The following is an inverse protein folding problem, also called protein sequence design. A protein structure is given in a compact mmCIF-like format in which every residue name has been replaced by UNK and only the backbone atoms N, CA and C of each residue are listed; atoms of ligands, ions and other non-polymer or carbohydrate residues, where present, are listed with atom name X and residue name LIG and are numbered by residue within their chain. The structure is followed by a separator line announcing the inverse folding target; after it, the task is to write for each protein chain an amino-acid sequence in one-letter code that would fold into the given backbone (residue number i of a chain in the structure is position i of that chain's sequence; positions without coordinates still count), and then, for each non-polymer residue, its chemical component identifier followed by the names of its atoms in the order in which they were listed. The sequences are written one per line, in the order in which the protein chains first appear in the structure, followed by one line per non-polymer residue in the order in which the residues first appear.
data_IF_596634186682
#
_entry.id   IF_596634186682
#
_cell.length_a   1.000
_cell.length_b   1.000
_cell.length_c   1.000
_cell.angle_alpha   90.00
_cell.angle_beta   90.00
_cell.angle_gamma   90.00
#
_symmetry.space_group_name_H-M   'P 1'
#
loop_
_entity.id
_entity.type
_entity.pdbx_description
1 polymer ?
#
# COMPACT_ATOMS: atom_id res chain seq x y z
N UNK A 1 -4.47 35.92 -16.15
CA UNK A 1 -4.06 34.99 -16.40
C UNK A 1 -5.19 34.01 -16.93
N UNK A 2 -5.38 33.21 -17.99
CA UNK A 2 -6.38 32.45 -18.23
C UNK A 2 -5.98 30.94 -17.98
N UNK A 3 -6.54 30.65 -16.83
CA UNK A 3 -6.86 28.86 -16.82
C UNK A 3 -6.85 27.87 -17.96
N UNK A 4 -5.89 26.91 -18.44
CA UNK A 4 -5.88 26.11 -19.31
C UNK A 4 -6.87 24.73 -18.40
N UNK A 5 -7.70 24.24 -18.96
CA UNK A 5 -8.65 23.06 -18.41
C UNK A 5 -7.65 22.08 -20.00
N UNK A 6 -7.79 21.14 -19.19
CA UNK A 6 -6.96 19.66 -19.86
C UNK A 6 -8.48 18.43 -19.52
N UNK A 7 -8.58 18.02 -20.37
CA UNK A 7 -9.08 16.60 -20.21
C UNK A 7 -8.76 15.20 -20.71
N UNK A 8 -7.99 14.57 -19.59
CA UNK A 8 -7.90 13.45 -19.84
C UNK A 8 -8.75 12.28 -19.38
N UNK A 9 -8.70 11.18 -19.81
CA UNK A 9 -9.80 10.11 -19.87
C UNK A 9 -8.47 8.33 -19.34
N UNK A 10 -9.33 7.98 -18.25
CA UNK A 10 -8.97 6.70 -17.97
C UNK A 10 -9.38 5.54 -17.00
N UNK A 11 -9.22 4.38 -16.85
CA UNK A 11 -10.13 3.24 -16.55
C UNK A 11 -10.24 3.39 -15.02
N UNK A 12 -8.56 4.09 -14.24
CA UNK A 12 -8.81 3.92 -13.12
C UNK A 12 -7.72 5.23 -12.79
N UNK A 13 -8.79 6.22 -11.54
CA UNK A 13 -7.95 6.99 -11.08
C UNK A 13 -7.77 7.33 -9.72
N UNK A 14 -6.41 7.48 -9.17
CA UNK A 14 -5.68 6.69 -7.80
C UNK A 14 -5.25 8.11 -7.39
N UNK A 15 -5.76 8.70 -6.54
CA UNK A 15 -5.59 9.83 -5.66
C UNK A 15 -5.04 9.23 -4.30
N UNK A 16 -3.50 9.71 -4.55
CA UNK A 16 -1.83 9.89 -3.14
C UNK A 16 -1.30 8.73 -3.40
N UNK A 17 -0.10 9.03 -3.86
CA UNK A 17 1.23 8.10 -3.94
C UNK A 17 1.58 7.44 -3.03
N UNK A 18 1.78 7.56 -1.45
CA UNK A 18 1.35 6.23 -0.56
C UNK A 18 1.83 5.23 -0.90
N UNK A 19 1.77 3.92 0.25
CA UNK A 19 1.60 2.48 0.00
C UNK A 19 0.86 1.87 -0.51
N UNK A 20 -0.59 2.43 -0.04
CA UNK A 20 -2.23 2.16 -0.44
C UNK A 20 -2.53 2.20 -1.94
N UNK A 21 -2.34 3.96 -2.49
CA UNK A 21 -1.96 4.48 -3.61
C UNK A 21 -1.43 3.96 -4.96
N UNK A 22 -0.17 3.76 -4.44
CA UNK A 22 0.76 3.14 -5.53
C UNK A 22 0.60 1.38 -5.52
N UNK A 23 -0.25 0.45 -4.68
CA UNK A 23 -0.21 -0.76 -4.39
C UNK A 23 -1.72 -1.04 -5.45
N UNK A 24 -2.43 -0.09 -5.12
CA UNK A 24 -3.80 -0.14 -5.60
C UNK A 24 -3.65 0.23 -7.63
N UNK A 25 -3.01 1.10 -7.38
CA UNK A 25 -2.35 1.62 -9.31
C UNK A 25 -1.96 0.83 -10.02
N UNK A 26 -0.73 -0.38 -9.08
CA UNK A 26 -0.42 -1.42 -9.91
C UNK A 26 -0.82 -2.29 -10.44
N UNK A 27 -1.99 -2.59 -9.07
CA UNK A 27 -2.73 -3.96 -9.39
C UNK A 27 -3.44 -3.51 -9.92
N UNK A 28 -4.24 -2.31 -10.74
CA UNK A 28 -5.19 -1.80 -11.44
C UNK A 28 -4.57 -2.42 -12.73
N UNK A 29 -2.99 -1.15 -13.53
CA UNK A 29 -2.49 -2.14 -14.08
C UNK A 29 -2.15 -2.92 -14.77
N UNK A 30 -1.89 -4.13 -14.12
CA UNK A 30 -1.60 -5.75 -13.94
C UNK A 30 -3.27 -5.78 -14.73
N UNK A 31 -4.14 -5.61 -14.06
CA UNK A 31 -5.30 -5.67 -15.02
C UNK A 31 -5.41 -4.91 -16.17
N UNK A 32 -4.67 -4.36 -16.99
CA UNK A 32 -4.60 -4.02 -18.21
C UNK A 32 -5.62 -2.67 -18.26
N UNK A 33 -5.90 -1.95 -16.94
CA UNK A 33 -6.94 -0.48 -16.89
C UNK A 33 -5.35 0.51 -17.55
N UNK A 34 -5.81 1.49 -17.57
CA UNK A 34 -5.23 2.69 -18.13
C UNK A 34 -5.50 3.39 -16.81
N UNK A 35 -4.53 3.88 -16.19
CA UNK A 35 -4.66 4.82 -14.70
C UNK A 35 -3.65 5.80 -14.82
N UNK A 36 -4.08 6.55 -13.99
CA UNK A 36 -3.67 7.96 -13.49
C UNK A 36 -3.73 8.00 -12.21
N UNK A 37 -2.30 8.01 -11.48
CA UNK A 37 -2.35 8.66 -10.54
C UNK A 37 -1.98 9.95 -9.78
N UNK A 38 -2.78 10.75 -9.55
CA UNK A 38 -2.28 12.02 -8.78
C UNK A 38 -1.91 12.16 -7.29
N UNK A 39 -0.84 12.90 -7.40
CA UNK A 39 -0.28 13.23 -6.18
C UNK A 39 0.57 14.48 -6.02
N UNK A 40 -0.08 14.90 -4.00
CA UNK A 40 0.10 16.06 -4.49
C UNK A 40 1.55 16.28 -4.16
N UNK A 41 2.70 15.62 -4.01
CA UNK A 41 3.90 15.75 -3.61
C UNK A 41 4.65 14.39 -4.77
N UNK A 42 6.01 14.98 -4.95
CA UNK A 42 6.87 13.79 -5.44
C UNK A 42 6.43 12.23 -5.38
N UNK A 43 6.26 11.42 -5.94
CA UNK A 43 6.50 9.82 -5.84
C UNK A 43 7.15 9.40 -4.76
N UNK A 44 6.01 8.72 -4.36
CA UNK A 44 7.20 7.96 -3.13
C UNK A 44 7.16 8.87 -1.58
N UNK A 45 6.72 10.41 -1.90
CA UNK A 45 6.56 11.01 -0.63
C UNK A 45 5.71 11.43 0.12
N UNK A 46 6.00 10.19 1.43
CA UNK A 46 4.41 10.00 1.71
C UNK A 46 4.65 9.10 3.30
N UNK A 47 3.83 8.66 4.05
CA UNK A 47 4.44 8.61 5.37
C UNK A 47 5.15 7.13 5.44
N UNK A 48 4.53 6.62 4.25
CA UNK A 48 5.44 5.35 4.35
C UNK A 48 6.78 4.80 3.76
N UNK A 49 7.17 6.52 4.19
CA UNK A 49 8.86 6.43 4.30
C UNK A 49 9.18 6.34 5.52
N UNK A 50 8.35 6.66 6.44
CA UNK A 50 8.65 6.59 8.09
C UNK A 50 8.16 5.20 8.45
N UNK A 51 7.73 4.19 7.41
CA UNK A 51 7.48 2.67 8.21
C UNK A 51 8.59 2.23 8.72
N UNK A 52 8.24 1.27 9.56
CA UNK A 52 9.69 0.61 10.45
C UNK A 52 9.30 -0.95 9.97
N UNK A 53 8.54 -1.03 9.56
CA UNK A 53 8.16 -2.98 9.17
C UNK A 53 6.49 -2.75 8.63
N UNK A 54 6.61 -4.21 7.71
CA UNK A 54 5.32 -4.65 7.54
C UNK A 54 4.61 -5.79 7.89
N UNK A 55 3.35 -6.10 8.70
CA UNK A 55 3.04 -6.97 9.34
C UNK A 55 2.69 -8.28 8.17
N UNK A 56 3.28 -9.60 8.28
CA UNK A 56 2.89 -10.86 7.79
C UNK A 56 2.53 -12.17 8.52
N UNK A 57 1.87 -12.58 8.34
CA UNK A 57 1.74 -13.52 9.07
C UNK A 57 2.80 -14.85 8.68
N UNK A 58 3.38 -15.86 9.54
CA UNK A 58 4.45 -16.86 9.43
C UNK A 58 5.85 -16.60 8.44
N UNK A 59 6.22 -15.20 8.14
CA UNK A 59 6.86 -14.80 7.32
C UNK A 59 8.84 -14.72 8.55
N UNK A 60 8.62 -14.75 9.95
CA UNK A 60 9.29 -13.43 10.43
C UNK A 60 9.73 -14.59 11.27
N UNK A 61 9.02 -15.52 11.71
CA UNK A 61 9.36 -15.83 12.73
C UNK A 61 7.98 -17.21 13.90
N UNK A 62 7.18 -17.11 13.56
CA UNK A 62 6.04 -17.41 14.33
C UNK A 62 5.30 -18.94 12.99
N UNK A 63 5.67 -19.67 13.53
CA UNK A 63 5.11 -20.78 12.00
C UNK A 63 3.40 -20.90 12.88
N UNK A 64 3.21 -20.75 14.30
CA UNK A 64 1.60 -20.77 14.15
C UNK A 64 0.92 -19.34 14.53
N UNK A 65 1.60 -18.78 13.70
CA UNK A 65 0.85 -16.90 13.37
C UNK A 65 -0.78 -17.49 12.32
N UNK A 66 -1.30 -17.30 12.30
CA UNK A 66 -2.47 -17.64 11.81
C UNK A 66 -3.25 -15.82 11.55
N UNK A 67 -3.72 -15.68 10.19
CA UNK A 67 -4.78 -14.43 9.86
C UNK A 67 -5.66 -13.67 11.04
N UNK A 68 -6.60 -14.99 11.42
CA UNK A 68 -7.44 -14.71 12.58
C UNK A 68 -6.41 -14.09 13.63
N UNK A 69 -5.21 -14.69 14.41
CA UNK A 69 -4.47 -13.87 15.36
C UNK A 69 -4.15 -12.41 14.87
N UNK A 70 -3.55 -12.25 13.49
CA UNK A 70 -2.91 -10.91 13.06
C UNK A 70 -4.78 -10.03 13.44
N UNK A 71 -5.89 -10.38 12.67
CA UNK A 71 -6.66 -9.56 12.96
C UNK A 71 -7.39 -9.36 14.17
N UNK A 72 -7.13 -10.15 15.38
CA UNK A 72 -7.63 -10.05 16.68
C UNK A 72 -6.48 -9.10 17.51
N UNK A 73 -5.10 -9.02 16.85
CA UNK A 73 -4.19 -8.08 17.27
C UNK A 73 -4.44 -6.50 16.96
N UNK A 74 -5.22 -6.49 15.79
CA UNK A 74 -5.33 -4.69 15.23
C UNK A 74 -6.48 -4.85 16.12
N UNK A 75 -8.04 -5.50 16.39
CA UNK A 75 -8.94 -4.96 16.98
C UNK A 75 -7.98 -5.06 18.18
N UNK A 76 -7.80 -5.56 19.59
CA UNK A 76 -7.31 -5.34 20.60
C UNK A 76 -6.28 -3.98 20.53
N UNK A 77 -5.38 -4.01 19.59
CA UNK A 77 -5.02 -2.96 19.56
C UNK A 77 -5.39 -1.37 19.23
N UNK A 78 -6.56 -1.49 18.53
CA UNK A 78 -7.29 -0.33 18.07
C UNK A 78 -8.69 -0.35 19.32
N UNK A 79 -8.84 -0.77 20.24
CA UNK A 79 -10.29 -0.67 21.10
C UNK A 79 -10.73 -1.42 20.04
N UNK A 80 -12.00 -0.22 20.03
CA UNK A 80 -13.65 -0.22 19.32
C UNK A 80 -13.72 0.14 17.84
N UNK A 81 -12.39 0.76 17.58
CA UNK A 81 -12.30 1.85 16.73
C UNK A 81 -11.94 0.61 15.34
N UNK A 82 -11.27 -0.23 14.99
CA UNK A 82 -11.63 -1.03 13.93
C UNK A 82 -12.54 -1.46 13.37
N UNK A 83 -12.88 -1.36 12.21
CA UNK A 83 -13.81 -2.07 11.08
C UNK A 83 -13.37 -3.73 10.55
N UNK A 84 -14.01 -4.64 11.33
CA UNK A 84 -14.02 -5.74 11.70
C UNK A 84 -13.52 -6.86 10.08
N UNK A 85 -14.25 -6.43 8.75
CA UNK A 85 -14.17 -6.16 7.29
C UNK A 85 -12.65 -6.28 7.26
N UNK A 86 -12.30 -5.05 7.42
CA UNK A 86 -10.74 -4.72 7.21
C UNK A 86 -9.75 -5.60 7.67
N UNK A 87 -9.86 -5.68 8.82
CA UNK A 87 -8.76 -5.88 9.93
C UNK A 87 -8.84 -7.27 9.47
N UNK A 88 -9.86 -8.32 8.92
CA UNK A 88 -9.60 -9.34 8.17
C UNK A 88 -9.11 -9.25 7.01
N UNK A 89 -9.60 -8.66 6.05
CA UNK A 89 -8.89 -8.38 4.80
C UNK A 89 -7.39 -7.94 4.69
N UNK A 90 -7.41 -7.32 5.49
CA UNK A 90 -5.52 -6.75 5.85
C UNK A 90 -4.89 -7.85 6.24
N UNK A 91 -5.87 -8.90 7.15
CA UNK A 91 -4.80 -10.05 7.64
C UNK A 91 -4.61 -10.82 6.80
N UNK A 92 -6.02 -10.87 5.57
CA UNK A 92 -5.65 -12.53 4.85
C UNK A 92 -4.84 -12.29 3.87
N UNK A 93 -4.87 -10.68 3.41
CA UNK A 93 -3.80 -10.62 2.34
C UNK A 93 -2.75 -10.37 2.91
N UNK A 94 -1.99 -9.70 4.29
CA UNK A 94 -0.60 -9.66 4.29
C UNK A 94 0.30 -10.29 3.63
N UNK A 95 0.40 -11.26 3.82
CA UNK A 95 1.36 -12.13 2.59
C UNK A 95 1.21 -12.29 1.38
N UNK A 96 0.29 -11.61 0.54
CA UNK A 96 0.61 -11.41 -0.33
C UNK A 96 1.16 -9.94 -0.62
N UNK A 97 0.81 -8.68 0.15
CA UNK A 97 1.07 -7.81 -0.08
C UNK A 97 2.87 -7.59 0.15
N UNK A 98 3.10 -8.31 1.13
CA UNK A 98 4.48 -8.80 1.36
C UNK A 98 5.29 -9.29 -0.13
N UNK A 99 4.99 -10.16 -0.28
CA UNK A 99 5.30 -10.78 -1.75
C UNK A 99 5.52 -9.65 -2.68
N UNK A 100 4.33 -8.69 -3.31
CA UNK A 100 4.62 -7.53 -3.62
C UNK A 100 5.63 -6.67 -3.54
N UNK A 101 5.29 -6.45 -2.20
CA UNK A 101 6.53 -5.45 -1.68
C UNK A 101 8.18 -6.42 -2.24
N UNK A 102 8.44 -7.37 -2.21
CA UNK A 102 9.32 -7.94 -2.57
C UNK A 102 9.81 -7.63 -4.11
N UNK A 103 8.92 -8.20 -5.00
CA UNK A 103 8.87 -8.19 -6.08
C UNK A 103 9.18 -6.46 -6.87
N UNK A 104 9.16 -5.71 -6.36
CA UNK A 104 9.24 -4.45 -6.26
C UNK A 104 10.48 -3.76 -5.26
N UNK A 105 11.52 -4.79 -5.09
CA UNK A 105 12.81 -4.43 -4.78
C UNK A 105 12.94 -4.22 -3.28
N UNK A 106 11.88 -4.74 -2.27
CA UNK A 106 12.14 -4.97 -0.49
C UNK A 106 12.76 -5.94 -0.12
N UNK A 107 14.41 -5.43 0.55
CA UNK A 107 14.70 -6.54 0.95
C UNK A 107 15.08 -6.95 2.52
N UNK A 108 14.21 -7.83 3.32
CA UNK A 108 14.07 -7.82 4.42
C UNK A 108 15.95 -8.30 5.08
N UNK A 109 16.03 -7.94 5.90
CA UNK A 109 17.18 -8.20 6.73
C UNK A 109 16.78 -9.79 7.16
N UNK A 110 17.49 -10.91 7.19
CA UNK A 110 17.82 -11.74 7.35
C UNK A 110 18.37 -12.31 8.91
N UNK A 111 17.53 -13.39 9.24
CA UNK A 111 17.98 -14.21 10.68
C UNK A 111 19.06 -15.11 9.96
N UNK A 112 20.23 -15.05 10.36
CA UNK A 112 21.45 -16.18 9.75
C UNK A 112 20.84 -17.46 10.29
N UNK A 113 20.12 -17.81 11.65
CA UNK A 113 20.50 -18.92 12.00
C UNK A 113 18.71 -19.39 12.07
N UNK A 114 17.69 -19.00 11.27
CA UNK A 114 16.55 -19.62 10.90
C UNK A 114 16.91 -19.11 9.74
N UNK A 115 17.30 -18.79 8.62
CA UNK A 115 17.39 -18.46 7.47
C UNK A 115 15.73 -18.34 6.82
N UNK A 116 15.78 -17.12 7.80
CA UNK A 116 14.38 -16.51 7.15
C UNK A 116 14.26 -14.66 7.47
N UNK A 117 13.29 -14.23 6.96
CA UNK A 117 12.97 -12.36 7.76
C UNK A 117 13.24 -12.08 9.37
N UNK A 118 13.99 -11.32 9.49
CA UNK A 118 14.29 -11.09 11.00
C UNK A 118 12.92 -10.21 11.27
N UNK A 119 12.50 -10.91 12.51
CA UNK A 119 11.00 -9.93 12.98
C UNK A 119 11.55 -8.92 13.95
N UNK A 120 10.92 -7.87 13.61
CA UNK A 120 10.98 -6.79 14.61
C UNK A 120 10.02 -7.10 16.07
N UNK A 121 10.69 -6.55 16.92
CA UNK A 121 10.12 -6.70 18.65
C UNK A 121 8.98 -7.16 19.00
N UNK A 122 8.53 -7.83 19.15
CA UNK A 122 6.89 -8.27 19.53
C UNK A 122 6.20 -6.92 20.24
N UNK A 123 6.78 -5.97 21.09
CA UNK A 123 5.94 -5.14 21.93
C UNK A 123 5.92 -4.43 20.58
N UNK A 124 6.14 -4.15 19.77
CA UNK A 124 5.59 -3.26 18.39
C UNK A 124 4.06 -3.47 17.74
N UNK A 125 3.19 -2.46 17.77
CA UNK A 125 2.11 -2.24 17.41
C UNK A 125 1.01 -3.52 18.27
N UNK A 126 1.45 -3.48 19.63
CA UNK A 126 0.71 -4.37 20.04
C UNK A 126 0.60 -6.23 19.52
N UNK A 127 1.12 -6.84 18.72
CA UNK A 127 1.57 -8.08 18.44
C UNK A 127 1.81 -8.81 19.31
N UNK A 128 1.64 -9.76 19.61
CA UNK A 128 1.20 -10.93 19.99
C UNK A 128 2.27 -12.42 19.83
N UNK A 129 2.53 -12.44 17.87
CA UNK A 129 2.92 -13.00 17.49
C UNK A 129 4.42 -12.42 17.15
N UNK A 130 5.47 -12.80 16.37
CA UNK A 130 6.31 -12.14 15.16
C UNK A 130 6.38 -12.38 14.09
N UNK A 131 5.77 -11.29 13.68
CA UNK A 131 5.31 -11.33 12.36
C UNK A 131 6.04 -9.92 11.20
N UNK A 132 6.32 -8.68 12.05
CA UNK A 132 6.86 -8.12 11.58
C UNK A 132 8.13 -8.26 10.74
N UNK A 133 7.94 -7.76 9.80
CA UNK A 133 9.37 -7.63 8.93
C UNK A 133 9.98 -6.35 8.23
N UNK A 134 10.95 -5.77 8.59
CA UNK A 134 11.17 -4.70 8.48
C UNK A 134 13.00 -4.78 7.33
N UNK A 135 13.45 -3.99 7.40
CA UNK A 135 14.40 -3.52 6.12
C UNK A 135 15.40 -2.59 6.77
N UNK A 136 16.45 -3.07 6.28
CA UNK A 136 17.49 -2.23 7.21
C UNK A 136 17.73 -1.03 6.95
N UNK A 137 16.95 -0.35 6.04
CA UNK A 137 16.27 1.01 5.15
C UNK A 137 15.55 1.63 5.88
N UNK A 138 14.70 1.09 6.33
CA UNK A 138 13.29 0.78 7.16
C UNK A 138 12.25 1.37 6.02
N UNK A 139 11.81 2.78 6.25
CA UNK A 139 10.36 3.33 5.60
C UNK A 139 11.06 3.70 3.92
N UNK A 140 12.30 4.14 4.55
CA UNK A 140 12.75 4.26 2.71
C UNK A 140 13.09 3.36 1.67
N UNK A 141 12.96 2.22 2.21
CA UNK A 141 12.92 1.05 1.33
C UNK A 141 11.16 0.45 0.77
N UNK A 142 10.69 0.77 1.62
CA UNK A 142 8.77 0.98 1.43
C UNK A 142 8.63 1.86 0.43
N UNK A 143 9.20 3.41 0.28
CA UNK A 143 8.95 4.33 -0.32
C UNK A 143 9.59 4.23 -1.93
N UNK A 144 10.86 3.69 -2.09
CA UNK A 144 11.52 2.84 -2.98
C UNK A 144 10.69 1.90 -3.78
N UNK A 145 10.42 0.99 -2.96
CA UNK A 145 9.18 -0.15 -3.66
C UNK A 145 7.68 0.36 -4.31
N UNK A 146 7.25 1.30 -3.72
CA UNK A 146 5.99 1.72 -4.00
C UNK A 146 6.83 2.69 -5.54
N UNK A 147 7.75 3.43 -5.41
CA UNK A 147 8.02 4.11 -6.25
C UNK A 147 8.52 2.89 -7.81
N UNK A 148 8.54 2.36 -7.12
CA UNK A 148 9.38 0.59 -8.76
C UNK A 148 8.27 0.17 -8.99
N UNK A 149 7.03 0.29 -8.06
CA UNK A 149 5.66 -0.37 -8.37
C UNK A 149 5.03 0.82 -9.41
N UNK A 150 5.22 1.77 -9.52
CA UNK A 150 4.48 2.95 -10.08
C UNK A 150 5.50 2.96 -11.80
N UNK A 151 6.62 2.80 -11.39
CA UNK A 151 7.30 3.48 -12.80
C UNK A 151 7.12 2.52 -13.50
N UNK A 152 7.52 0.69 -13.42
CA UNK A 152 7.51 -0.22 -14.00
C UNK A 152 6.38 -0.36 -14.81
N UNK A 153 5.18 0.15 -14.47
CA UNK A 153 4.03 0.10 -15.26
C UNK A 153 4.28 0.80 -16.26
N UNK A 154 3.85 0.25 -17.95
CA UNK A 154 3.69 1.10 -18.70
C UNK A 154 1.83 1.30 -18.78
N UNK A 155 1.11 1.01 -18.14
CA UNK A 155 -0.20 1.48 -18.15
C UNK A 155 -0.71 2.81 -17.14
N UNK A 156 0.42 2.91 -16.51
CA UNK A 156 0.35 4.14 -15.30
C UNK A 156 1.20 5.56 -15.80
N UNK A 157 0.16 6.74 -15.89
CA UNK A 157 0.73 7.84 -15.86
C UNK A 157 0.36 8.21 -14.71
N UNK A 158 1.59 9.46 -14.40
CA UNK A 158 1.07 9.68 -12.92
C UNK A 158 1.37 11.35 -13.32
N UNK A 159 0.46 12.42 -12.35
CA UNK A 159 0.76 13.58 -11.72
C UNK A 159 1.53 14.18 -10.69
N UNK A 160 2.88 14.47 -10.51
CA UNK A 160 3.00 15.31 -9.53
C UNK A 160 2.50 16.69 -9.41
N UNK A 161 2.85 16.87 -7.95
CA UNK A 161 2.26 18.73 -7.46
C UNK A 161 1.31 18.90 -7.94
N UNK A 162 0.27 18.04 -8.10
CA UNK A 162 -1.12 18.26 -8.48
C UNK A 162 -1.85 17.49 -7.57
N UNK A 163 -3.00 18.99 -7.21
CA UNK A 163 -4.13 18.63 -6.06
C UNK A 163 -5.43 18.05 -6.49
N UNK A 164 -5.68 17.33 -5.95
CA UNK A 164 -7.24 16.60 -6.03
C UNK A 164 -8.10 17.71 -4.89
N UNK A 165 -8.97 18.14 -6.05
CA UNK A 165 -9.83 19.52 -5.30
C UNK A 165 -11.58 18.57 -5.11
N UNK A 166 -12.00 18.44 -5.86
CA UNK A 166 -13.54 17.40 -5.80
C UNK A 166 -13.58 16.48 -6.82
N UNK A 167 -14.77 15.55 -6.65
CA UNK A 167 -14.91 14.53 -7.34
C UNK A 167 -16.84 14.86 -7.62
N UNK A 168 -16.73 15.24 -9.13
CA UNK A 168 -17.66 15.52 -10.17
C UNK A 168 -18.43 13.77 -10.10
N UNK A 169 -19.69 13.54 -9.69
CA UNK A 169 -19.99 12.06 -10.15
C UNK A 169 -21.15 12.79 -11.12
N UNK A 170 -21.03 12.42 -11.96
CA UNK A 170 -22.59 11.77 -13.42
C UNK A 170 -23.61 10.97 -13.38
N UNK A 171 -24.30 11.02 -12.28
CA UNK A 171 -25.42 10.34 -11.88
C UNK A 171 -26.57 10.24 -12.64
N UNK A 172 -26.31 10.61 -13.35
CA UNK A 172 -27.87 10.20 -14.86
C UNK A 172 -27.65 9.73 -15.94
N UNK A 173 -26.13 9.44 -15.41
CA UNK A 173 -25.23 8.20 -16.59
C UNK A 173 -25.76 6.84 -15.82
N UNK A 174 -26.07 5.99 -16.46
CA UNK A 174 -26.21 4.47 -15.81
C UNK A 174 -24.51 3.86 -15.57
N UNK A 175 -23.78 4.53 -16.49
CA UNK A 175 -21.97 4.08 -16.37
C UNK A 175 -21.70 4.40 -15.33
N UNK A 176 -22.39 5.84 -14.56
CA UNK A 176 -21.36 6.05 -12.76
C UNK A 176 -19.97 6.76 -13.39
N UNK A 177 -19.87 7.32 -14.45
CA UNK A 177 -18.64 7.73 -14.82
C UNK A 177 -18.21 9.12 -13.50
N UNK A 178 -17.22 8.90 -12.62
CA UNK A 178 -16.80 9.85 -11.97
C UNK A 178 -15.80 10.76 -12.81
N UNK A 179 -15.66 11.80 -12.39
CA UNK A 179 -14.78 12.97 -13.23
C UNK A 179 -14.10 13.69 -11.75
N UNK A 180 -12.63 13.57 -12.31
CA UNK A 180 -11.81 14.57 -10.91
C UNK A 180 -11.38 15.72 -11.06
N UNK A 181 -11.31 17.19 -10.41
CA UNK A 181 -10.88 17.82 -10.41
C UNK A 181 -10.24 18.73 -10.08
#
# INVERSE_FOLDING_TARGET
MSIKTEWLSYDVIVVGSGGAGAQAASAAADQGAKVLLVSKDPLGASDTKISEGLATVRESGSDDDMEEVLSENIKLAGGDLPIKNLTDTFSKYSKEAYDKYREHGLRPSINKEKNRPQSLPLAMGGHNRNRSVGHANHGVAFGHANWDAIIKENNIDYLEDAWFLDLIVDRKNENNKAIIV
#
